data_IF_177068800537
#
_entry.id   IF_177068800537
#
_cell.length_a   1.000
_cell.length_b   1.000
_cell.length_c   1.000
_cell.angle_alpha   90.00
_cell.angle_beta   90.00
_cell.angle_gamma   90.00
#
_symmetry.space_group_name_H-M   'P 1'
#
loop_
_entity.id
_entity.type
_entity.pdbx_description
1 polymer ?
#
# COMPACT_ATOMS: atom_id res chain seq x y z
N UNK A 1 -10.73 -13.02 0.59
CA UNK A 1 -10.47 -14.31 -0.26
C UNK A 1 -9.12 -13.90 -0.64
N UNK A 2 -7.59 -14.69 -0.04
CA UNK A 2 -6.53 -14.11 -0.54
C UNK A 2 -6.21 -14.48 -2.07
N UNK A 3 -5.80 -13.56 -2.83
CA UNK A 3 -5.59 -13.71 -4.53
C UNK A 3 -4.04 -13.83 -4.15
N UNK A 4 -3.82 -15.31 -4.42
CA UNK A 4 -2.59 -15.36 -4.76
C UNK A 4 -2.78 -15.26 -6.52
N UNK A 5 -1.81 -14.21 -7.38
CA UNK A 5 -2.40 -13.98 -8.35
C UNK A 5 -1.02 -14.71 -9.06
N UNK A 6 -0.60 -16.04 -9.29
CA UNK A 6 -0.08 -16.68 -10.35
C UNK A 6 0.48 -16.01 -11.67
N UNK A 7 1.68 -15.70 -11.31
CA UNK A 7 2.22 -15.37 -12.59
C UNK A 7 3.74 -14.60 -11.69
N UNK A 8 3.24 -13.94 -11.10
CA UNK A 8 3.80 -12.60 -10.11
C UNK A 8 5.56 -13.36 -9.45
N UNK A 9 6.20 -12.47 -9.35
CA UNK A 9 7.78 -12.93 -8.50
C UNK A 9 7.21 -13.51 -7.27
N UNK A 10 8.05 -14.50 -6.62
CA UNK A 10 7.35 -15.12 -5.14
C UNK A 10 7.72 -13.50 -4.20
N UNK A 11 8.64 -12.47 -4.54
CA UNK A 11 8.84 -12.39 -3.75
C UNK A 11 7.25 -10.52 -3.60
N UNK A 12 6.79 -9.83 -4.88
CA UNK A 12 5.79 -9.27 -4.88
C UNK A 12 4.58 -10.12 -4.47
N UNK A 13 4.18 -11.55 -4.42
CA UNK A 13 3.23 -11.89 -3.93
C UNK A 13 3.41 -11.91 -2.47
N UNK A 14 4.31 -11.81 -1.45
CA UNK A 14 4.38 -11.59 -0.40
C UNK A 14 3.94 -10.17 -0.16
N UNK A 15 4.53 -9.21 -0.66
CA UNK A 15 4.04 -7.90 -0.75
C UNK A 15 2.66 -7.88 -0.41
N UNK A 16 2.31 -8.14 -1.51
CA UNK A 16 0.65 -8.11 -2.00
C UNK A 16 0.18 -8.44 -0.45
N UNK A 17 0.39 -9.66 0.36
CA UNK A 17 -0.13 -10.48 1.38
C UNK A 17 0.33 -9.44 2.64
N UNK A 18 1.31 -8.78 2.66
CA UNK A 18 1.83 -7.79 3.75
C UNK A 18 1.00 -6.91 3.81
N UNK A 19 0.44 -6.31 2.32
CA UNK A 19 -0.64 -5.18 2.34
C UNK A 19 -1.57 -5.38 2.72
N UNK A 20 -2.21 -6.23 2.74
CA UNK A 20 -3.48 -6.57 3.23
C UNK A 20 -3.95 -7.37 4.81
N UNK A 21 -2.71 -7.83 4.87
CA UNK A 21 -2.57 -8.03 6.74
C UNK A 21 -2.69 -6.62 7.32
N UNK A 22 -2.01 -5.47 6.87
CA UNK A 22 -1.91 -4.25 7.43
C UNK A 22 -2.88 -3.76 7.32
N UNK A 23 -4.06 -3.78 5.99
CA UNK A 23 -4.74 -3.00 6.26
C UNK A 23 -6.22 -3.78 6.98
N UNK A 24 -5.65 -5.04 7.60
CA UNK A 24 -6.72 -5.68 8.27
C UNK A 24 -6.63 -5.31 9.85
N UNK A 25 -5.67 -5.70 9.94
CA UNK A 25 -4.76 -4.80 11.27
C UNK A 25 -5.11 -3.66 11.76
N UNK A 26 -4.63 -2.20 10.91
CA UNK A 26 -5.11 -1.28 11.13
C UNK A 26 -6.75 -0.57 10.76
N UNK A 27 -7.41 -1.10 10.11
CA UNK A 27 -8.64 -1.41 10.00
C UNK A 27 -9.83 -1.96 11.44
N UNK A 28 -9.07 -3.10 11.93
CA UNK A 28 -9.48 -3.67 13.39
C UNK A 28 -9.32 -3.07 14.46
N UNK A 29 -7.56 -1.92 14.41
CA UNK A 29 -7.23 -1.32 15.50
C UNK A 29 -8.46 -0.18 15.39
N UNK A 30 -8.73 0.25 14.20
CA UNK A 30 -9.72 1.85 14.74
C UNK A 30 -10.87 1.26 14.74
N UNK A 31 -11.83 -0.04 14.16
CA UNK A 31 -12.79 -0.26 14.59
C UNK A 31 -12.67 -0.56 16.66
N UNK A 32 -11.82 -0.60 17.27
CA UNK A 32 -12.00 -0.65 18.81
C UNK A 32 -11.43 0.48 19.31
N UNK A 33 -11.09 1.59 18.25
CA UNK A 33 -11.18 3.12 18.89
C UNK A 33 -12.03 3.76 18.27
N UNK A 34 -13.47 4.13 18.78
CA UNK A 34 -14.25 4.42 18.16
C UNK A 34 -14.18 6.08 18.48
N UNK A 35 -14.24 6.98 17.87
CA UNK A 35 -13.80 8.64 17.14
C UNK A 35 -12.59 8.63 17.28
N UNK A 36 -11.64 8.36 16.91
CA UNK A 36 -10.44 8.70 16.38
C UNK A 36 -10.48 8.18 14.90
N UNK A 37 -10.36 9.86 14.32
CA UNK A 37 -9.67 10.13 13.19
C UNK A 37 -8.53 9.73 13.04
N UNK A 38 -7.73 9.08 12.33
CA UNK A 38 -6.52 8.48 12.30
C UNK A 38 -6.00 9.59 10.98
N UNK A 39 -5.06 10.35 11.22
CA UNK A 39 -4.50 11.05 10.03
C UNK A 39 -3.54 9.82 9.49
N UNK A 40 -4.00 9.26 8.40
CA UNK A 40 -3.43 8.43 8.16
C UNK A 40 -1.92 8.99 7.20
N UNK A 41 -1.42 9.89 7.08
CA UNK A 41 -0.34 10.56 7.04
C UNK A 41 0.32 10.52 8.01
N UNK A 42 -0.11 10.53 9.25
CA UNK A 42 0.86 10.60 10.38
C UNK A 42 1.74 9.21 10.43
N UNK A 43 1.40 8.01 9.55
CA UNK A 43 2.11 6.81 10.05
C UNK A 43 3.49 7.16 8.96
N UNK A 44 3.22 7.98 8.56
CA UNK A 44 4.47 8.06 7.21
C UNK A 44 5.88 9.08 7.89
N UNK A 45 5.47 9.51 9.22
CA UNK A 45 5.94 10.48 9.83
C UNK A 45 6.97 9.81 11.08
N UNK A 46 8.39 10.17 10.73
CA UNK A 46 9.22 9.52 11.89
C UNK A 46 8.39 9.52 13.53
N UNK A 47 8.23 8.27 13.97
CA UNK A 47 7.98 8.42 15.16
C UNK A 47 6.73 7.40 15.81
N UNK A 48 5.41 7.43 14.90
CA UNK A 48 4.55 7.22 14.67
C UNK A 48 4.50 5.81 15.65
N UNK A 49 3.56 5.02 16.38
CA UNK A 49 3.92 4.08 17.13
C UNK A 49 3.75 3.00 16.03
N UNK A 50 2.00 3.30 15.06
CA UNK A 50 1.81 2.56 13.90
C UNK A 50 2.54 2.56 12.69
N UNK A 51 3.81 2.76 12.55
CA UNK A 51 4.72 3.41 11.51
C UNK A 51 5.32 2.07 11.48
N UNK A 52 5.49 0.71 12.72
CA UNK A 52 6.06 -0.22 12.99
C UNK A 52 5.01 -0.98 11.82
N UNK A 53 4.09 -1.23 11.95
CA UNK A 53 3.15 -1.87 10.87
C UNK A 53 3.69 -1.51 9.44
N UNK A 54 4.16 -0.24 8.85
CA UNK A 54 4.20 -0.44 7.62
C UNK A 54 5.85 -0.87 7.20
N UNK A 55 6.91 -1.34 8.46
CA UNK A 55 8.17 -0.98 8.06
C UNK A 55 8.46 -2.50 7.14
N UNK A 56 7.89 -3.96 7.85
CA UNK A 56 7.87 -4.62 6.87
C UNK A 56 7.31 -4.58 5.11
N UNK A 57 6.37 -3.88 4.90
CA UNK A 57 5.94 -3.61 3.74
C UNK A 57 7.01 -2.67 3.00
N UNK A 58 8.10 -1.57 3.89
CA UNK A 58 8.75 -0.92 3.54
C UNK A 58 9.96 -1.28 3.13
N UNK A 59 10.69 -2.44 3.67
CA UNK A 59 11.57 -3.49 3.39
C UNK A 59 11.43 -4.37 2.15
N UNK A 60 10.13 -4.57 2.17
CA UNK A 60 9.90 -5.59 0.98
C UNK A 60 10.02 -5.15 -0.24
N UNK A 61 9.40 -3.35 -0.43
CA UNK A 61 9.06 -3.13 -1.48
C UNK A 61 10.75 -2.25 -1.67
N UNK A 62 11.47 -2.06 -0.75
CA UNK A 62 12.84 -1.62 -1.42
C UNK A 62 13.58 -2.85 -1.80
N UNK A 63 13.78 -3.91 -1.04
CA UNK A 63 14.70 -5.34 -1.45
C UNK A 63 14.04 -5.27 -3.11
N UNK A 64 12.55 -5.76 -3.37
CA UNK A 64 12.05 -5.86 -4.82
C UNK A 64 12.61 -4.98 -5.54
N UNK A 65 12.54 -3.62 -5.31
CA UNK A 65 13.25 -2.50 -6.15
C UNK A 65 14.30 -2.43 -6.68
N UNK A 66 15.53 -2.61 -5.76
CA UNK A 66 16.99 -3.48 -5.60
C UNK A 66 16.90 -4.15 -6.46
N UNK A 67 16.00 -5.64 -6.57
CA UNK A 67 16.65 -6.46 -7.35
C UNK A 67 16.14 -6.41 -8.49
N UNK A 68 15.22 -5.39 -8.68
CA UNK A 68 14.67 -5.13 -10.00
C UNK A 68 15.47 -3.75 -10.94
N UNK A 69 16.66 -3.42 -10.27
CA UNK A 69 17.86 -2.81 -10.77
C UNK A 69 17.33 -1.31 -10.42
N UNK A 70 16.09 -0.65 -9.81
CA UNK A 70 15.95 1.00 -9.96
C UNK A 70 16.94 1.69 -9.02
N UNK A 71 16.93 2.65 -10.06
CA UNK A 71 17.91 3.84 -9.74
C UNK A 71 17.54 4.79 -8.15
N UNK A 72 16.62 4.92 -8.00
CA UNK A 72 15.74 5.15 -6.80
C UNK A 72 14.47 4.34 -6.23
N UNK A 73 15.11 3.94 -5.37
CA UNK A 73 13.93 2.65 -4.60
C UNK A 73 13.41 3.53 -3.57
N UNK A 74 14.10 4.19 -2.61
CA UNK A 74 13.47 5.21 -1.56
C UNK A 74 12.40 6.08 -1.94
N UNK A 75 12.72 6.70 -2.90
CA UNK A 75 11.53 7.29 -3.74
C UNK A 75 10.34 6.84 -3.96
N UNK A 76 10.33 5.55 -4.91
CA UNK A 76 9.24 4.96 -5.04
C UNK A 76 8.29 3.79 -3.68
N UNK A 77 9.23 3.23 -2.96
CA UNK A 77 9.22 2.98 -1.78
C UNK A 77 8.24 4.00 -1.34
N UNK A 78 8.60 5.43 -0.73
CA UNK A 78 7.97 6.58 -0.44
C UNK A 78 6.83 6.45 -0.96
N UNK A 79 6.25 6.54 -2.08
CA UNK A 79 5.07 6.79 -3.03
C UNK A 79 4.34 5.43 -2.94
N UNK A 80 4.55 4.30 -3.13
CA UNK A 80 3.92 3.09 -2.35
C UNK A 80 3.54 3.23 -1.32
N UNK A 81 4.22 3.40 0.14
CA UNK A 81 3.54 3.68 1.17
C UNK A 81 2.11 4.82 1.23
N UNK A 82 2.35 5.98 0.74
CA UNK A 82 1.39 6.69 0.64
C UNK A 82 0.13 6.26 0.07
N UNK A 83 0.38 5.47 -1.04
CA UNK A 83 -0.86 5.20 -1.53
C UNK A 83 -1.45 4.19 -0.88
N UNK A 84 -0.72 3.35 -0.09
CA UNK A 84 -1.42 2.30 0.68
C UNK A 84 -2.64 2.76 1.91
N UNK A 85 -1.89 4.15 2.28
CA UNK A 85 -2.39 4.66 3.20
C UNK A 85 -3.74 5.65 2.78
N UNK A 86 -3.58 6.26 1.50
CA UNK A 86 -4.74 6.56 0.86
C UNK A 86 -5.72 5.59 0.85
N UNK A 87 -5.52 4.40 0.50
CA UNK A 87 -6.71 3.39 0.45
C UNK A 87 -7.44 3.12 1.94
N UNK A 88 -6.04 2.98 2.82
CA UNK A 88 -6.62 2.60 4.30
C UNK A 88 -7.61 3.63 4.53
N UNK A 89 -7.26 5.01 4.78
CA UNK A 89 -8.29 6.15 4.46
C UNK A 89 -9.29 6.41 3.96
N UNK A 90 -9.61 5.91 2.70
CA UNK A 90 -10.73 5.59 1.64
C UNK A 90 -11.82 4.58 2.41
N UNK A 91 -10.90 3.06 3.00
CA UNK A 91 -11.99 2.39 3.70
C UNK A 91 -12.42 3.23 4.95
N UNK A 92 -11.53 3.47 5.60
CA UNK A 92 -11.55 4.14 6.96
C UNK A 92 -12.79 5.18 6.97
N UNK A 93 -12.84 6.19 5.65
CA UNK A 93 -13.90 6.91 6.13
C UNK A 93 -15.61 6.51 5.15
N UNK A 94 -15.32 5.15 4.73
CA UNK A 94 -16.29 4.53 3.85
C UNK A 94 -16.70 3.45 5.44
N UNK A 95 -16.60 3.23 6.08
CA UNK A 95 -16.43 2.03 7.34
C UNK A 95 -16.49 0.78 6.62
N UNK A 96 -15.84 0.80 5.37
CA UNK A 96 -15.80 -0.60 4.60
C UNK A 96 -15.02 -0.68 3.31
N UNK A 97 -14.67 -1.87 3.37
CA UNK A 97 -12.94 -2.74 2.24
C UNK A 97 -13.67 -2.25 0.73
N UNK A 98 -13.00 -0.86 0.25
CA UNK A 98 -12.94 -0.53 -0.87
C UNK A 98 -12.22 -1.11 -1.81
N UNK A 99 -12.65 -2.60 -2.39
CA UNK A 99 -12.03 -3.83 -3.34
C UNK A 99 -11.66 -2.94 -4.51
N UNK A 100 -11.99 -1.85 -5.30
CA UNK A 100 -11.87 -1.40 -6.59
C UNK A 100 -10.87 -0.51 -6.64
N UNK A 101 -10.34 0.25 -5.46
CA UNK A 101 -9.15 1.11 -4.57
C UNK A 101 -8.00 0.18 -4.32
N UNK A 102 -8.40 -0.94 -3.77
CA UNK A 102 -7.23 -2.14 -3.36
C UNK A 102 -6.43 -2.41 -5.28
N UNK A 103 -7.51 -3.09 -5.67
CA UNK A 103 -7.16 -3.80 -7.10
C UNK A 103 -6.50 -2.50 -7.81
N UNK A 104 -6.53 -1.19 -8.11
CA UNK A 104 -6.14 -0.26 -8.50
C UNK A 104 -4.92 0.02 -8.09
N UNK A 105 -4.68 0.45 -6.75
CA UNK A 105 -3.12 -0.37 -6.10
C UNK A 105 -2.24 -0.95 -6.41
N UNK A 106 -2.97 -2.29 -6.89
CA UNK A 106 -2.24 -3.70 -7.33
C UNK A 106 -1.77 -3.48 -8.56
N UNK A 107 -2.29 -3.45 -9.19
CA UNK A 107 -1.95 -2.96 -10.39
C UNK A 107 -1.25 -1.79 -11.01
N UNK A 108 -1.25 -1.01 -10.05
CA UNK A 108 -0.35 0.01 -10.51
C UNK A 108 1.48 -0.27 -9.54
N UNK A 109 0.73 -1.08 -8.17
CA UNK A 109 2.56 -1.83 -8.00
C UNK A 109 3.11 -2.40 -8.66
N UNK A 110 2.22 -3.51 -9.02
CA UNK A 110 2.51 -4.53 -10.58
C UNK A 110 3.30 -3.73 -11.67
N UNK A 111 2.99 -2.65 -12.07
CA UNK A 111 3.09 -1.75 -13.22
C UNK A 111 4.96 -1.20 -12.67
N UNK A 112 5.09 -0.61 -11.57
CA UNK A 112 6.34 0.34 -10.96
C UNK A 112 7.14 -0.98 -11.14
N UNK A 113 7.06 -2.13 -10.35
CA UNK A 113 7.86 -3.41 -10.23
C UNK A 113 8.41 -3.89 -11.04
N UNK A 114 7.28 -4.26 -12.13
CA UNK A 114 8.00 -4.64 -13.74
C UNK A 114 8.73 -3.63 -14.53
N UNK A 115 8.23 -2.76 -14.67
CA UNK A 115 8.93 -1.58 -15.48
C UNK A 115 9.86 -0.72 -15.16
N UNK A 116 10.41 -0.76 -13.97
CA UNK A 116 11.37 -0.11 -13.05
C UNK A 116 11.29 1.39 -13.36
N UNK A 117 9.87 2.12 -13.29
CA UNK A 117 9.75 3.41 -13.65
C UNK A 117 8.83 3.76 -12.10
N UNK A 118 9.16 4.96 -11.79
CA UNK A 118 8.71 5.61 -10.98
C UNK A 118 7.64 6.18 -12.10
N UNK A 119 6.17 5.54 -11.86
CA UNK A 119 5.08 5.59 -12.75
C UNK A 119 4.62 7.10 -12.79
N UNK A 120 5.40 8.72 -12.74
CA UNK A 120 4.61 9.92 -13.01
C UNK A 120 2.97 9.93 -13.56
N UNK A 121 2.32 8.96 -13.65
CA UNK A 121 1.33 9.09 -14.24
C UNK A 121 0.73 7.90 -13.73
N UNK A 122 0.33 7.90 -11.67
CA UNK A 122 -0.73 6.87 -11.62
C UNK A 122 -2.30 7.58 -11.71
N UNK A 123 -2.97 6.46 -11.80
CA UNK A 123 -4.35 6.93 -11.71
C UNK A 123 -5.10 7.28 -10.84
N UNK A 124 -5.39 8.69 -11.04
CA UNK A 124 -6.27 9.17 -9.86
C UNK A 124 -6.75 8.38 -8.88
N UNK A 125 -6.99 7.55 -7.76
CA UNK A 125 -7.39 6.88 -7.01
C UNK A 125 -9.32 7.28 -7.00
N UNK A 126 -9.53 8.79 -6.96
CA UNK A 126 -10.32 9.55 -7.71
C UNK A 126 -11.73 9.02 -8.39
N UNK A 127 -11.17 8.72 -9.43
CA UNK A 127 -11.70 8.68 -11.44
C UNK A 127 -12.31 7.58 -11.64
N UNK A 128 -12.46 6.74 -10.97
CA UNK A 128 -13.48 5.59 -11.25
C UNK A 128 -15.09 5.56 -10.67
N UNK A 129 -14.98 6.59 -9.99
CA UNK A 129 -16.46 6.91 -9.81
C UNK A 129 -17.62 7.43 -9.96
N UNK A 130 -18.25 7.63 -11.14
CA UNK A 130 -19.10 8.07 -12.14
C UNK A 130 -20.18 6.90 -12.77
#
# INVERSE_FOLDING_TARGET
>A
MLRVTTGMRPGAQRLELAIEVFWTVALETLRAMPGSSIPWETFATPGHPLRGLLEPIRLMIRSELIQSGMSQPDTLTHEVLLRILDVAERETSKQKPDHAARELLYRWLERCLHQGRSAAVAPPLAAQAA
#
